data_IF_848118573976
#
_entry.id   IF_848118573976
#
_cell.length_a   1.000
_cell.length_b   1.000
_cell.length_c   1.000
_cell.angle_alpha   90.00
_cell.angle_beta   90.00
_cell.angle_gamma   90.00
#
_symmetry.space_group_name_H-M   'P 1'
#
loop_
_entity.id
_entity.type
_entity.pdbx_description
1 polymer ?
#
# COMPACT_ATOMS: atom_id res chain seq x y z
N UNK A 1 50.19 -6.36 36.28
CA UNK A 1 49.88 -7.25 34.94
C UNK A 1 48.75 -7.81 34.76
N UNK A 2 47.91 -8.08 35.45
CA UNK A 2 46.31 -8.78 35.05
C UNK A 2 45.56 -7.90 34.69
N UNK A 3 45.42 -6.70 35.20
CA UNK A 3 44.11 -5.79 34.87
C UNK A 3 44.13 -5.14 33.27
N UNK A 4 44.90 -5.47 32.58
CA UNK A 4 45.07 -5.40 31.34
C UNK A 4 44.09 -6.48 30.71
N UNK A 5 44.65 -7.39 31.03
CA UNK A 5 44.29 -8.74 29.95
C UNK A 5 42.75 -9.43 30.40
N UNK A 6 42.51 -8.79 31.86
CA UNK A 6 41.32 -8.99 32.09
C UNK A 6 39.72 -7.99 31.52
N UNK A 7 40.50 -6.71 30.85
CA UNK A 7 39.56 -5.40 30.41
C UNK A 7 39.42 -5.46 29.07
N UNK A 8 40.76 -6.83 28.04
CA UNK A 8 40.66 -6.64 26.85
C UNK A 8 39.79 -8.14 26.77
N UNK A 9 39.90 -9.09 27.83
CA UNK A 9 38.55 -9.99 27.32
C UNK A 9 37.55 -9.68 27.59
N UNK A 10 37.03 -8.50 28.56
CA UNK A 10 35.34 -8.17 28.60
C UNK A 10 35.37 -7.25 27.19
N UNK A 11 36.08 -6.41 26.96
CA UNK A 11 36.10 -5.65 25.76
C UNK A 11 35.44 -7.00 24.80
N UNK A 12 36.15 -7.58 24.10
CA UNK A 12 36.08 -8.81 23.08
C UNK A 12 35.23 -9.38 23.42
N UNK A 13 34.39 -9.73 24.56
CA UNK A 13 33.40 -10.14 24.93
C UNK A 13 32.00 -9.47 24.93
N UNK A 14 32.17 -8.57 24.89
CA UNK A 14 31.51 -6.94 24.54
C UNK A 14 31.34 -6.97 22.77
N UNK A 15 32.12 -7.06 22.24
CA UNK A 15 32.53 -7.13 20.52
C UNK A 15 31.77 -8.19 20.09
N UNK A 16 32.22 -9.53 20.65
CA UNK A 16 31.24 -10.73 20.36
C UNK A 16 29.98 -10.65 20.54
N UNK A 17 29.33 -10.34 22.12
CA UNK A 17 28.15 -9.92 22.23
C UNK A 17 27.31 -9.15 21.11
N UNK A 18 27.83 -8.29 21.29
CA UNK A 18 27.30 -6.97 19.83
C UNK A 18 27.46 -7.00 18.60
N UNK A 19 28.30 -8.01 17.95
CA UNK A 19 28.47 -8.91 16.86
C UNK A 19 27.75 -9.97 16.57
N UNK A 20 27.11 -10.49 17.44
CA UNK A 20 25.73 -12.14 17.74
C UNK A 20 24.22 -11.07 17.57
N UNK A 21 24.50 -9.97 18.46
CA UNK A 21 23.01 -9.17 18.60
C UNK A 21 22.93 -8.40 17.04
N UNK A 22 23.96 -7.86 16.47
CA UNK A 22 23.83 -7.33 15.11
C UNK A 22 23.55 -8.24 14.34
N UNK A 23 23.96 -9.42 14.14
CA UNK A 23 23.68 -10.23 12.79
C UNK A 23 22.45 -11.24 13.51
N UNK A 24 21.90 -11.51 14.97
CA UNK A 24 20.48 -11.87 15.19
C UNK A 24 19.31 -10.64 14.63
N UNK A 25 19.64 -9.77 14.61
CA UNK A 25 18.82 -8.50 14.46
C UNK A 25 18.20 -7.82 12.92
N UNK A 26 16.99 -8.91 12.19
CA UNK A 26 16.85 -8.87 11.36
C UNK A 26 15.83 -6.99 10.77
N UNK A 27 16.01 -6.84 9.55
CA UNK A 27 15.35 -5.91 9.28
C UNK A 27 14.20 -6.07 8.58
N UNK A 28 12.92 -6.09 8.39
CA UNK A 28 11.86 -6.24 7.31
C UNK A 28 11.32 -4.62 7.07
N UNK A 29 10.57 -4.67 5.71
CA UNK A 29 10.64 -3.12 5.11
C UNK A 29 8.88 -3.67 4.80
N UNK A 30 8.04 -3.32 5.05
CA UNK A 30 7.09 -3.11 4.83
C UNK A 30 5.86 -1.70 4.66
N UNK A 31 5.32 -2.38 3.26
CA UNK A 31 4.45 -1.13 2.44
C UNK A 31 3.33 -1.07 3.09
N UNK A 32 2.40 0.02 3.10
CA UNK A 32 1.01 -0.28 2.97
C UNK A 32 0.55 0.87 2.39
N UNK A 33 -0.97 0.76 1.91
CA UNK A 33 -1.76 1.33 1.23
C UNK A 33 -3.00 1.34 1.84
N UNK A 34 -3.44 2.30 2.74
CA UNK A 34 -4.57 2.36 3.63
C UNK A 34 -5.47 3.07 2.76
N UNK A 35 -6.84 2.56 1.66
CA UNK A 35 -8.07 3.64 1.59
C UNK A 35 -9.16 3.73 2.61
N UNK A 36 -9.10 4.80 3.32
CA UNK A 36 -10.10 5.20 4.22
C UNK A 36 -10.62 6.57 4.31
N UNK A 37 -11.86 6.57 4.70
CA UNK A 37 -12.81 7.72 4.81
C UNK A 37 -12.09 8.98 5.72
N UNK A 38 -11.20 9.11 5.43
CA UNK A 38 -10.58 10.07 6.53
C UNK A 38 -8.60 10.21 6.50
N UNK A 39 -7.91 11.07 7.11
CA UNK A 39 -7.00 11.29 6.74
C UNK A 39 -6.16 10.28 8.09
N UNK A 40 -5.14 9.60 7.65
CA UNK A 40 -4.45 9.03 9.06
C UNK A 40 -3.03 9.52 8.97
N UNK A 41 -2.75 9.00 10.34
CA UNK A 41 -1.32 8.90 10.70
C UNK A 41 -1.19 7.76 11.33
N UNK A 42 0.53 7.65 10.97
CA UNK A 42 1.01 5.86 11.69
C UNK A 42 1.44 6.36 12.86
N UNK A 43 0.60 5.39 14.05
CA UNK A 43 1.22 5.27 15.48
C UNK A 43 2.30 3.99 15.41
N UNK A 44 3.22 3.51 14.46
CA UNK A 44 3.80 2.32 14.79
C UNK A 44 3.51 1.01 14.35
N UNK A 45 3.98 -0.32 14.78
CA UNK A 45 3.81 -1.39 15.10
C UNK A 45 4.30 -1.95 16.47
N UNK A 46 3.33 -3.31 16.14
CA UNK A 46 3.50 -4.27 17.09
C UNK A 46 3.71 -6.03 16.70
N UNK A 47 4.46 -6.49 17.24
CA UNK A 47 4.63 -8.12 16.83
C UNK A 47 4.83 -8.90 18.13
N UNK A 48 3.83 -9.92 17.76
CA UNK A 48 3.53 -10.93 18.54
C UNK A 48 3.11 -12.15 17.93
N UNK A 49 3.67 -13.26 18.27
CA UNK A 49 3.18 -14.55 18.12
C UNK A 49 3.02 -14.99 16.37
N UNK A 50 4.21 -14.09 15.44
CA UNK A 50 4.35 -14.56 14.04
C UNK A 50 3.37 -13.35 13.28
N UNK A 51 2.08 -12.70 14.00
CA UNK A 51 1.46 -11.22 14.02
C UNK A 51 2.13 -10.18 13.71
N UNK A 52 1.98 -9.39 12.78
CA UNK A 52 2.44 -7.53 12.53
C UNK A 52 0.80 -7.12 12.96
N UNK A 53 0.97 -6.45 13.31
CA UNK A 53 0.17 -5.16 13.79
C UNK A 53 0.65 -3.92 13.72
N UNK A 54 0.02 -2.99 12.18
CA UNK A 54 0.78 -1.51 11.86
C UNK A 54 -0.53 -0.52 12.51
N UNK A 55 -0.16 0.08 13.02
CA UNK A 55 -1.26 0.95 13.83
C UNK A 55 -1.09 2.42 13.29
N UNK A 56 -2.62 2.73 12.76
CA UNK A 56 -2.74 3.68 12.34
C UNK A 56 -3.88 4.42 13.46
N UNK A 57 -3.66 5.65 13.67
CA UNK A 57 -5.04 7.08 14.32
C UNK A 57 -5.95 7.79 13.24
N UNK A 58 -6.87 7.57 13.87
CA UNK A 58 -7.49 9.27 12.62
C UNK A 58 -7.24 10.18 12.84
N UNK A 59 -6.54 11.08 11.88
CA UNK A 59 -7.15 12.26 12.39
C UNK A 59 -7.71 13.62 12.19
N UNK A 60 -8.71 13.15 11.28
CA UNK A 60 -9.83 13.53 10.71
C UNK A 60 -10.47 13.03 10.15
N UNK A 61 -11.78 12.83 10.22
CA UNK A 61 -13.20 11.89 9.44
C UNK A 61 -13.18 12.52 7.95
N UNK A 62 -13.72 12.42 7.21
CA UNK A 62 -14.11 12.68 5.79
C UNK A 62 -14.79 11.94 5.13
N UNK A 63 -16.09 12.30 4.36
CA UNK A 63 -17.24 10.90 3.73
C UNK A 63 -16.21 10.83 2.16
N UNK A 64 -15.52 11.58 2.05
CA UNK A 64 -14.56 10.89 0.51
C UNK A 64 -13.35 9.91 1.30
N UNK A 65 -13.08 9.22 0.81
CA UNK A 65 -12.11 8.23 0.71
C UNK A 65 -10.57 8.60 0.03
N UNK A 66 -9.95 8.54 0.78
CA UNK A 66 -8.21 8.93 0.76
C UNK A 66 -7.32 7.78 0.96
N UNK A 67 -6.75 7.85 0.23
CA UNK A 67 -5.76 6.64 -0.08
C UNK A 67 -4.11 7.21 1.11
N UNK A 68 -3.91 6.71 2.06
CA UNK A 68 -2.45 6.64 2.81
C UNK A 68 -1.67 5.56 2.70
N UNK A 69 -0.38 6.07 2.55
CA UNK A 69 0.76 5.75 2.11
C UNK A 69 1.97 5.59 3.15
N UNK A 70 2.28 4.08 3.89
CA UNK A 70 3.67 4.23 4.89
C UNK A 70 4.25 3.47 4.70
N UNK A 71 5.48 3.47 5.40
CA UNK A 71 6.70 2.43 5.07
C UNK A 71 6.86 2.01 6.65
N UNK A 72 6.83 1.00 6.90
CA UNK A 72 7.20 0.43 8.31
C UNK A 72 8.43 -0.62 8.19
N UNK A 73 9.26 0.20 9.18
CA UNK A 73 10.78 -0.44 9.57
C UNK A 73 10.45 -1.42 10.43
N UNK A 74 10.23 -2.62 10.43
CA UNK A 74 9.91 -3.96 11.87
C UNK A 74 11.42 -4.40 11.75
N UNK A 75 11.93 -4.25 13.40
CA UNK A 75 13.15 -5.07 13.95
C UNK A 75 12.74 -6.34 14.67
N UNK A 76 13.38 -7.12 13.80
CA UNK A 76 12.95 -8.66 14.48
C UNK A 76 13.71 -9.44 15.21
N UNK A 77 13.86 -9.53 16.61
CA UNK A 77 15.21 -10.23 16.94
C UNK A 77 15.01 -11.63 17.02
N UNK A 78 15.52 -12.47 16.48
CA UNK A 78 15.83 -13.68 16.55
C UNK A 78 14.27 -14.46 15.55
N UNK A 79 13.49 -13.46 15.04
CA UNK A 79 12.76 -14.03 14.46
C UNK A 79 12.54 -14.56 13.12
N UNK A 80 11.94 -15.85 12.38
CA UNK A 80 12.03 -16.39 11.42
C UNK A 80 10.82 -15.56 10.96
N UNK A 81 10.76 -14.17 10.38
CA UNK A 81 9.90 -13.53 9.86
C UNK A 81 9.82 -13.55 8.84
N UNK A 82 9.10 -14.52 8.38
CA UNK A 82 8.51 -15.14 6.88
C UNK A 82 7.95 -13.80 6.58
N UNK A 83 7.84 -12.93 5.88
CA UNK A 83 7.00 -11.91 5.44
C UNK A 83 5.69 -12.73 4.93
N UNK A 84 6.04 -13.71 3.80
CA UNK A 84 5.26 -14.33 3.29
C UNK A 84 4.22 -14.91 3.77
N UNK A 85 4.33 -15.88 5.09
CA UNK A 85 3.40 -16.14 5.78
C UNK A 85 2.68 -15.59 6.94
N UNK A 86 3.53 -14.37 7.34
CA UNK A 86 3.41 -13.61 8.72
C UNK A 86 1.70 -13.02 8.41
N UNK A 87 1.54 -12.89 9.33
CA UNK A 87 0.01 -12.48 9.23
C UNK A 87 -0.15 -11.02 9.71
N UNK A 88 -0.41 -9.99 8.64
CA UNK A 88 -0.39 -8.48 8.97
C UNK A 88 -1.85 -8.13 8.77
N UNK A 89 -1.69 -7.50 10.04
CA UNK A 89 -3.03 -6.32 10.64
C UNK A 89 -3.07 -5.26 10.67
N UNK A 90 -3.47 -4.62 10.46
CA UNK A 90 -3.57 -3.21 10.10
C UNK A 90 -4.93 -2.68 11.04
N UNK A 91 -4.75 -1.90 12.22
CA UNK A 91 -5.20 -1.33 13.39
C UNK A 91 -5.37 -0.17 12.99
N UNK A 92 -6.63 0.47 13.02
CA UNK A 92 -7.41 1.66 12.53
C UNK A 92 -7.63 2.46 14.22
N UNK A 93 -7.32 2.98 15.30
CA UNK A 93 -7.90 3.31 16.43
C UNK A 93 -8.78 1.91 17.03
N UNK A 94 -8.34 0.79 17.37
CA UNK A 94 -8.78 -0.67 17.91
C UNK A 94 -9.67 -1.58 16.81
N UNK A 95 -9.67 -1.04 15.67
CA UNK A 95 -10.59 -1.67 14.64
C UNK A 95 -9.82 -2.37 13.82
N UNK A 96 -9.72 -3.49 13.68
CA UNK A 96 -8.44 -4.58 12.81
C UNK A 96 -8.87 -4.59 11.69
N UNK A 97 -8.18 -4.31 10.60
CA UNK A 97 -8.60 -4.46 8.79
C UNK A 97 -7.36 -5.61 8.28
N UNK A 98 -7.96 -6.69 7.72
CA UNK A 98 -7.14 -7.44 7.45
C UNK A 98 -6.94 -7.09 6.05
N UNK A 99 -5.45 -7.27 5.25
CA UNK A 99 -5.26 -6.57 3.89
C UNK A 99 -5.38 -8.04 2.60
N UNK A 100 -6.37 -7.58 1.65
CA UNK A 100 -7.00 -8.74 0.75
C UNK A 100 -6.09 -8.66 -0.41
N UNK A 101 -5.53 -7.74 -0.88
CA UNK A 101 -4.68 -7.26 -1.63
C UNK A 101 -3.25 -7.49 -1.28
N UNK A 102 -2.51 -8.16 -2.06
CA UNK A 102 -0.87 -7.72 -1.80
C UNK A 102 -0.32 -7.95 -3.39
N UNK A 103 1.04 -7.13 -3.34
CA UNK A 103 1.81 -6.99 -3.92
C UNK A 103 3.40 -7.33 -3.77
N UNK A 104 3.64 -7.66 -4.41
CA UNK A 104 5.31 -7.85 -4.13
C UNK A 104 6.00 -6.69 -4.61
N UNK A 105 6.65 -6.13 -4.03
CA UNK A 105 7.81 -5.02 -4.23
C UNK A 105 8.65 -5.31 -4.96
N UNK A 106 9.07 -5.73 -6.06
CA UNK A 106 9.80 -6.05 -6.36
C UNK A 106 11.33 -5.55 -6.70
N UNK A 107 12.08 -5.38 -5.94
CA UNK A 107 13.56 -4.40 -5.76
C UNK A 107 14.01 -5.84 -4.95
N UNK A 108 14.62 -6.35 -6.02
CA UNK A 108 15.74 -7.60 -5.46
C UNK A 108 17.03 -6.99 -5.18
N UNK A 109 17.39 -7.41 -4.20
CA UNK A 109 18.58 -6.55 -3.42
C UNK A 109 19.65 -7.25 -4.83
N UNK A 110 21.18 -6.76 -4.67
CA UNK A 110 22.04 -7.56 -5.58
C UNK A 110 22.16 -9.49 -5.29
N UNK A 111 21.70 -10.01 -4.54
CA UNK A 111 21.51 -11.10 -4.02
C UNK A 111 20.14 -11.92 -4.19
N UNK A 112 19.06 -11.26 -4.49
CA UNK A 112 17.56 -12.27 -5.27
C UNK A 112 17.06 -11.94 -4.06
N UNK A 113 17.13 -11.12 -2.61
CA UNK A 113 15.91 -11.30 -1.92
C UNK A 113 15.05 -10.35 -1.98
N UNK A 114 13.66 -10.59 -1.47
CA UNK A 114 12.94 -9.56 -1.44
C UNK A 114 12.92 -8.37 -0.68
N UNK A 115 13.15 -7.18 -1.00
CA UNK A 115 13.41 -5.97 -0.25
C UNK A 115 11.83 -5.74 0.55
N UNK A 116 10.69 -5.95 0.44
CA UNK A 116 9.98 -6.05 1.17
C UNK A 116 8.07 -6.04 0.34
N UNK A 117 6.88 -6.60 0.75
CA UNK A 117 5.66 -6.39 0.69
C UNK A 117 4.93 -5.22 0.88
N UNK A 118 4.29 -5.23 -0.13
CA UNK A 118 2.93 -3.82 0.11
C UNK A 118 1.84 -4.52 -0.01
N UNK A 119 0.96 -3.99 0.95
CA UNK A 119 -0.72 -4.29 1.53
C UNK A 119 -1.15 -3.05 1.17
N UNK A 120 -2.27 -3.61 0.64
CA UNK A 120 -3.68 -2.87 0.28
C UNK A 120 -4.99 -3.03 1.07
N UNK A 121 -5.51 -1.71 2.01
CA UNK A 121 -6.25 -2.13 2.50
C UNK A 121 -7.19 -0.82 3.02
N UNK A 122 -8.90 -1.38 2.80
CA UNK A 122 -9.66 -0.96 3.26
C UNK A 122 -10.90 -1.46 4.25
N UNK A 123 -11.59 -0.51 4.79
CA UNK A 123 -12.81 -1.18 5.87
C UNK A 123 -13.91 -1.14 4.75
N UNK A 124 -13.71 -0.72 3.37
CA UNK A 124 -14.78 -1.27 2.18
C UNK A 124 -13.98 -2.24 1.05
N UNK A 125 -14.88 -2.95 0.37
CA UNK A 125 -14.54 -3.94 -0.94
C UNK A 125 -13.09 -2.99 -1.66
N UNK A 126 -11.91 -3.49 -1.46
CA UNK A 126 -10.59 -2.97 -2.84
C UNK A 126 -11.40 -3.14 -3.85
N UNK A 127 -12.72 -3.73 -4.62
CA UNK A 127 -12.91 -3.60 -6.00
C UNK A 127 -13.70 -3.02 -5.82
N UNK A 128 -14.41 -1.82 -5.59
CA UNK A 128 -15.00 -0.96 -5.58
C UNK A 128 -14.37 0.12 -5.72
N UNK A 129 -13.11 0.02 -5.18
CA UNK A 129 -12.11 0.91 -5.41
C UNK A 129 -11.53 1.30 -6.73
N UNK A 130 -11.02 2.64 -7.18
CA UNK A 130 -10.50 2.87 -8.31
C UNK A 130 -9.50 4.21 -7.73
N UNK A 131 -8.18 4.19 -8.24
CA UNK A 131 -7.08 5.01 -8.24
C UNK A 131 -7.40 5.55 -9.58
N UNK A 132 -8.30 6.71 -9.86
CA UNK A 132 -8.18 7.62 -11.47
C UNK A 132 -7.08 8.98 -11.77
N UNK A 133 -5.79 8.30 -12.24
CA UNK A 133 -4.89 9.29 -12.64
C UNK A 133 -5.67 10.45 -13.72
N UNK A 134 -5.63 11.56 -13.23
CA UNK A 134 -6.22 12.57 -13.49
C UNK A 134 -5.44 13.53 -14.27
N UNK A 135 -5.69 13.89 -16.35
CA UNK A 135 -4.13 14.46 -16.62
C UNK A 135 -4.30 15.93 -15.82
N UNK A 136 -3.50 16.77 -15.69
CA UNK A 136 -2.81 18.18 -15.89
C UNK A 136 -3.67 18.69 -16.60
N UNK A 137 -3.99 19.69 -15.66
CA UNK A 137 -5.33 20.94 -15.72
C UNK A 137 -6.59 20.62 -15.82
N UNK A 138 -6.83 19.40 -15.68
CA UNK A 138 -7.94 18.72 -15.21
C UNK A 138 -8.11 18.31 -13.72
N UNK A 139 -9.90 18.26 -13.31
CA UNK A 139 -10.43 17.73 -12.26
C UNK A 139 -11.37 16.76 -12.58
N UNK A 140 -11.54 15.75 -11.19
CA UNK A 140 -12.45 14.70 -11.98
C UNK A 140 -13.89 15.81 -11.55
N UNK A 141 -14.74 15.27 -11.97
CA UNK A 141 -16.36 15.43 -12.28
C UNK A 141 -17.49 13.97 -12.09
N UNK A 142 -16.91 13.41 -12.87
CA UNK A 142 -18.02 11.57 -12.80
C UNK A 142 -17.23 10.84 -13.72
N UNK A 143 -18.29 9.53 -13.30
CA UNK A 143 -17.98 8.08 -14.03
C UNK A 143 -19.47 7.80 -14.85
N UNK A 144 -19.38 7.30 -15.89
CA UNK A 144 -20.39 6.98 -16.28
C UNK A 144 -20.31 5.61 -16.82
N UNK A 145 -21.28 4.26 -17.43
CA UNK A 145 -20.70 3.16 -18.00
C UNK A 145 -21.54 3.13 -18.73
N UNK A 146 -21.73 2.81 -20.28
CA UNK A 146 -22.55 3.36 -20.98
C UNK A 146 -21.80 2.05 -22.41
N UNK A 147 -22.38 1.00 -23.37
CA UNK A 147 -22.25 0.65 -24.34
C UNK A 147 -20.58 -0.14 -23.73
N UNK A 148 -20.12 -1.13 -23.46
CA UNK A 148 -18.97 -0.97 -22.53
C UNK A 148 -17.79 -0.60 -22.93
N UNK A 149 -18.17 0.51 -22.73
CA UNK A 149 -17.25 1.93 -22.40
C UNK A 149 -17.29 2.57 -20.99
N UNK A 150 -16.61 2.99 -19.77
CA UNK A 150 -16.30 3.77 -18.81
C UNK A 150 -15.34 4.67 -19.11
N UNK A 151 -16.37 6.01 -19.26
CA UNK A 151 -16.54 7.02 -19.39
C UNK A 151 -16.32 8.68 -18.29
N UNK A 152 -15.09 8.69 -18.32
CA UNK A 152 -14.34 9.47 -16.92
C UNK A 152 -14.58 11.23 -17.49
N UNK A 153 -15.61 11.65 -16.77
CA UNK A 153 -15.50 13.23 -17.00
C UNK A 153 -14.65 14.04 -16.36
N UNK A 154 -14.24 14.91 -17.01
CA UNK A 154 -13.39 15.71 -16.33
C UNK A 154 -13.51 17.41 -16.82
N UNK A 155 -13.54 18.52 -15.88
CA UNK A 155 -13.24 20.00 -16.08
C UNK A 155 -12.14 20.71 -16.26
N UNK A 156 -11.93 21.67 -17.24
CA UNK A 156 -10.64 21.69 -17.20
C UNK A 156 -10.10 23.46 -16.61
N UNK A 157 -10.84 22.85 -15.23
CA UNK A 157 -9.97 24.03 -14.03
C UNK A 157 -9.44 24.05 -13.01
N UNK A 158 -8.31 23.30 -13.01
CA UNK A 158 -7.43 22.58 -11.45
C UNK A 158 -6.19 21.48 -11.98
N UNK A 159 -5.95 20.92 -10.88
CA UNK A 159 -4.81 19.96 -11.16
C UNK A 159 -5.15 18.99 -9.62
N UNK A 160 -6.00 17.78 -10.18
CA UNK A 160 -6.01 16.73 -8.83
C UNK A 160 -5.19 15.83 -8.91
N UNK A 161 -4.12 15.92 -9.86
CA UNK A 161 -3.19 14.61 -10.14
C UNK A 161 -4.04 12.82 -10.10
N UNK A 162 -4.44 13.13 -8.81
CA UNK A 162 -4.90 11.55 -8.39
C UNK A 162 -6.31 11.63 -7.77
N UNK A 163 -7.22 11.08 -8.34
CA UNK A 163 -8.87 10.74 -7.81
C UNK A 163 -8.91 9.55 -7.15
N UNK A 164 -9.06 9.42 -5.82
CA UNK A 164 -9.60 7.97 -5.43
C UNK A 164 -11.00 8.02 -4.99
N UNK A 165 -11.72 6.69 -5.56
CA UNK A 165 -13.40 6.62 -5.86
C UNK A 165 -13.81 5.46 -5.02
N UNK A 166 -15.00 5.36 -4.54
CA UNK A 166 -15.28 3.90 -4.00
C UNK A 166 -16.91 3.78 -5.85
N UNK A 167 -16.72 3.12 -6.02
CA UNK A 167 -17.44 3.09 -7.19
C UNK A 167 -18.48 1.69 -7.62
N UNK A 168 -20.16 1.49 -7.69
CA UNK A 168 -20.34 0.41 -7.59
C UNK A 168 -19.95 0.08 -9.55
N UNK A 169 -19.94 0.74 -10.50
CA UNK A 169 -19.96 0.91 -11.69
C UNK A 169 -18.49 0.14 -11.56
N UNK A 170 -17.60 0.44 -10.94
CA UNK A 170 -16.37 -0.30 -10.98
C UNK A 170 -16.35 -1.71 -10.40
N UNK A 171 -17.03 -2.08 -9.43
CA UNK A 171 -17.10 -2.92 -8.76
C UNK A 171 -17.86 -3.89 -9.80
N UNK A 172 -19.10 -3.72 -10.56
CA UNK A 172 -19.59 -3.89 -11.59
C UNK A 172 -19.20 -4.90 -12.80
N UNK A 173 -17.93 -4.10 -13.21
CA UNK A 173 -17.08 -4.21 -14.16
C UNK A 173 -15.44 -4.40 -13.95
N UNK A 174 -15.52 -4.91 -13.07
CA UNK A 174 -14.27 -4.90 -12.16
C UNK A 174 -13.02 -5.71 -13.31
N UNK A 175 -13.88 -7.32 -13.65
CA UNK A 175 -12.83 -8.00 -14.35
C UNK A 175 -13.30 -7.32 -15.91
N UNK A 176 -13.73 -7.06 -16.27
CA UNK A 176 -13.64 -6.05 -17.65
C UNK A 176 -12.43 -5.73 -18.16
N UNK A 177 -12.86 -4.50 -16.82
CA UNK A 177 -11.31 -2.89 -16.61
C UNK A 177 -10.08 -4.04 -16.84
N UNK A 178 -9.60 -5.13 -15.49
CA UNK A 178 -8.61 -6.15 -15.78
C UNK A 178 -8.21 -6.49 -17.16
N UNK A 179 -8.93 -7.23 -17.62
CA UNK A 179 -9.26 -7.87 -18.84
C UNK A 179 -9.03 -7.23 -20.12
N UNK A 180 -9.38 -6.04 -19.78
CA UNK A 180 -9.27 -5.03 -21.13
C UNK A 180 -10.39 -5.35 -22.09
N UNK A 181 -11.48 -5.99 -21.56
CA UNK A 181 -12.79 -5.60 -22.59
C UNK A 181 -13.99 -4.79 -22.74
N UNK A 182 -13.75 -3.88 -21.17
CA UNK A 182 -13.93 -2.52 -21.30
C UNK A 182 -13.28 -1.49 -21.65
N UNK A 183 -13.51 -0.60 -22.57
CA UNK A 183 -13.15 0.82 -23.04
C UNK A 183 -13.00 1.55 -21.88
N UNK A 184 -12.11 2.20 -21.44
CA UNK A 184 -11.57 3.47 -20.68
C UNK A 184 -11.74 5.03 -21.24
N UNK A 185 -12.19 5.77 -21.47
CA UNK A 185 -12.09 7.17 -22.57
C UNK A 185 -12.31 8.76 -20.92
N UNK A 186 -11.05 9.01 -21.40
CA UNK A 186 -11.37 10.33 -20.36
C UNK A 186 -12.15 11.88 -21.39
N UNK A 187 -12.56 12.49 -20.91
CA UNK A 187 -13.36 13.35 -21.46
C UNK A 187 -13.32 14.95 -21.24
N UNK A 188 -13.28 15.90 -21.41
CA UNK A 188 -13.98 17.43 -20.78
C UNK A 188 -14.99 17.57 -21.88
N UNK A 189 -15.59 16.41 -22.72
CA UNK A 189 -16.61 17.16 -23.70
C UNK A 189 -16.11 17.90 -25.04
N UNK A 190 -14.86 18.55 -25.26
CA UNK A 190 -14.33 18.86 -25.99
C UNK A 190 -13.35 18.43 -26.37
N UNK A 191 -12.98 17.54 -25.77
CA UNK A 191 -11.28 16.58 -26.41
C UNK A 191 -11.01 15.12 -25.29
N UNK A 192 -11.07 14.39 -25.63
CA UNK A 192 -10.75 12.74 -25.20
C UNK A 192 -9.52 11.91 -25.36
N UNK A 193 -9.42 11.47 -24.08
CA UNK A 193 -8.10 10.63 -24.16
C UNK A 193 -8.72 9.04 -24.06
N UNK A 194 -7.73 8.08 -24.30
CA UNK A 194 -8.00 6.60 -24.26
C UNK A 194 -7.49 6.37 -22.57
N UNK A 195 -8.07 5.53 -22.07
CA UNK A 195 -7.74 4.98 -20.92
C UNK A 195 -6.75 3.76 -20.88
N UNK A 196 -5.70 3.44 -19.77
CA UNK A 196 -5.57 2.30 -19.39
C UNK A 196 -5.79 1.68 -18.32
N UNK A 197 -5.85 0.36 -17.82
CA UNK A 197 -6.32 0.01 -16.67
C UNK A 197 -4.67 -0.95 -16.41
N UNK A 198 -4.82 -1.02 -14.53
CA UNK A 198 -3.46 -1.67 -14.32
C UNK A 198 -4.09 -2.43 -13.17
N UNK A 199 -3.78 -3.03 -12.74
CA UNK A 199 -4.23 -4.51 -11.61
C UNK A 199 -2.92 -4.21 -10.49
N UNK A 200 -3.48 -3.90 -9.46
CA UNK A 200 -2.42 -3.95 -8.47
C UNK A 200 -1.71 -4.88 -7.40
N UNK A 201 -1.83 -5.71 -8.12
CA UNK A 201 -1.50 -7.30 -7.61
C UNK A 201 -2.47 -8.48 -7.82
N UNK A 202 -1.84 -9.33 -6.99
CA UNK A 202 -2.94 -10.89 -6.51
C UNK A 202 -3.93 -10.58 -5.73
N UNK A 203 -5.17 -10.81 -5.58
CA UNK A 203 -6.08 -11.14 -4.84
C UNK A 203 -7.12 -9.83 -5.27
N UNK A 204 -8.33 -9.81 -4.15
CA UNK A 204 -9.19 -8.53 -4.31
C UNK A 204 -8.21 -6.94 -4.12
N UNK A 205 -8.00 -6.79 -5.68
CA UNK A 205 -7.05 -5.57 -5.60
C UNK A 205 -8.08 -4.27 -5.96
N UNK A 206 -7.69 -2.71 -5.84
CA UNK A 206 -8.19 -1.57 -6.15
C UNK A 206 -7.99 -1.44 -8.13
N UNK A 207 -8.23 -1.45 -9.37
CA UNK A 207 -7.46 -0.92 -9.89
C UNK A 207 -7.44 0.51 -10.30
N UNK A 208 -6.08 0.47 -11.06
CA UNK A 208 -5.31 1.59 -11.56
C UNK A 208 -5.80 2.05 -12.80
N UNK A 209 -6.22 3.53 -13.34
CA UNK A 209 -6.99 3.94 -14.69
C UNK A 209 -6.32 5.32 -14.68
N UNK A 210 -5.29 5.45 -16.20
CA UNK A 210 -4.96 6.43 -16.37
C UNK A 210 -4.63 6.54 -17.76
N UNK A 211 -4.67 8.03 -18.52
CA UNK A 211 -5.38 8.47 -19.55
C UNK A 211 -3.72 8.30 -19.72
N UNK A 212 -4.15 7.74 -21.79
CA UNK A 212 -3.25 7.54 -22.43
C UNK A 212 -2.64 8.79 -23.30
#
# INVERSE_FOLDING_TARGET
MVKRTTMAVFFFLLFIGAFVFSRAMKMAEIYVTVYYPGELEADGYYVKDDQITLKFHILKGSEGIKGHFEKFKIWCFLCNLDLENATVVVDIDGTPLYPTCRDYVMSFDKGGNIKGMHYIVSPYNLTEIAKIKIPEGYIFRELKFENNTLTIFLSPKGSEGVRIIRSDIIAEHQEGLKRGWVKVVYTDGSRRWGGRVYSMGNGECSVLIEAE
#
